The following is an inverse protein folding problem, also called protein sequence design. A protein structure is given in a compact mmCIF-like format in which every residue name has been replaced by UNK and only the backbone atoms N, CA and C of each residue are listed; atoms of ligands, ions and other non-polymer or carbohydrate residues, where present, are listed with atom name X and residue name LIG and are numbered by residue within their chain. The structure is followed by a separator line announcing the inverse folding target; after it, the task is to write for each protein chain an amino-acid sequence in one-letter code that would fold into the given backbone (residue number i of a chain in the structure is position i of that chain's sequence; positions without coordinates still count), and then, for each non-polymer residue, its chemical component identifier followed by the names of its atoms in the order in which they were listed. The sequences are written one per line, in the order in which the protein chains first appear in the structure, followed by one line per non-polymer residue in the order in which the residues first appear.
data_IF_584783007263
#
_entry.id   IF_584783007263
#
_cell.length_a   1.000
_cell.length_b   1.000
_cell.length_c   1.000
_cell.angle_alpha   90.00
_cell.angle_beta   90.00
_cell.angle_gamma   90.00
#
_symmetry.space_group_name_H-M   'P 1'
#
loop_
_entity.id
_entity.type
_entity.pdbx_description
1 polymer ?
#
# COMPACT_ATOMS: atom_id res chain seq x y z
N UNK A 1 17.39 -0.58 -13.96
CA UNK A 1 16.20 -1.09 -13.57
C UNK A 1 16.96 -1.54 -12.49
N UNK A 2 16.67 -1.20 -11.06
CA UNK A 2 16.83 -1.95 -9.95
C UNK A 2 16.61 -2.95 -9.72
N UNK A 3 17.69 -4.47 -8.79
CA UNK A 3 17.76 -5.74 -8.85
C UNK A 3 16.59 -5.81 -8.31
N UNK A 4 15.86 -4.91 -6.97
CA UNK A 4 14.24 -5.15 -6.61
C UNK A 4 13.61 -5.25 -7.54
N UNK A 5 12.88 -4.28 -8.45
CA UNK A 5 11.91 -4.34 -9.29
C UNK A 5 12.23 -5.63 -10.35
N UNK A 6 13.61 -6.31 -10.68
CA UNK A 6 13.30 -7.52 -11.69
C UNK A 6 12.91 -8.58 -11.23
N UNK A 7 13.15 -8.92 -9.68
CA UNK A 7 13.09 -10.02 -8.75
C UNK A 7 11.09 -10.06 -8.80
N UNK A 8 10.75 -8.79 -8.03
CA UNK A 8 9.53 -9.03 -8.12
C UNK A 8 8.46 -9.04 -9.28
N UNK A 9 9.12 -8.80 -10.11
CA UNK A 9 8.67 -8.65 -11.52
C UNK A 9 8.91 -10.15 -12.57
N UNK A 10 9.69 -11.14 -12.27
CA UNK A 10 9.71 -12.54 -11.58
C UNK A 10 9.28 -13.31 -10.84
N UNK A 11 8.76 -12.95 -9.98
CA UNK A 11 8.28 -13.43 -8.90
C UNK A 11 6.56 -13.54 -9.65
N UNK A 12 6.32 -12.28 -9.80
CA UNK A 12 4.66 -12.22 -10.32
C UNK A 12 4.45 -12.55 -11.71
N UNK A 13 5.17 -12.71 -12.58
CA UNK A 13 5.31 -13.37 -13.87
C UNK A 13 4.44 -14.74 -14.15
N UNK A 14 3.33 -14.65 -14.47
CA UNK A 14 2.35 -15.59 -14.95
C UNK A 14 1.65 -15.85 -13.64
N UNK A 15 1.26 -14.10 -12.74
CA UNK A 15 0.61 -14.54 -11.60
C UNK A 15 -0.87 -13.76 -11.86
N UNK A 16 -2.13 -14.03 -12.08
CA UNK A 16 -3.58 -12.95 -11.96
C UNK A 16 -3.38 -11.80 -11.73
N UNK A 17 -3.13 -10.56 -11.96
CA UNK A 17 -3.46 -9.50 -10.94
C UNK A 17 -4.81 -9.61 -10.19
N UNK A 18 -5.48 -10.14 -10.53
CA UNK A 18 -6.99 -9.94 -9.44
C UNK A 18 -6.63 -10.85 -8.31
N UNK A 19 -6.04 -11.59 -8.59
CA UNK A 19 -5.39 -12.87 -7.40
C UNK A 19 -4.53 -12.29 -6.60
N UNK A 20 -3.76 -11.14 -6.60
CA UNK A 20 -2.99 -10.33 -5.95
C UNK A 20 -3.48 -9.45 -5.60
N UNK A 21 -4.38 -8.88 -6.17
CA UNK A 21 -5.23 -7.51 -5.61
C UNK A 21 -5.99 -8.47 -4.20
N UNK A 22 -6.47 -9.66 -4.66
CA UNK A 22 -7.09 -9.95 -3.24
C UNK A 22 -6.29 -10.41 -2.41
N UNK A 23 -5.22 -11.31 -2.48
CA UNK A 23 -3.98 -11.63 -1.49
C UNK A 23 -3.92 -10.07 -0.96
N UNK A 24 -3.73 -8.96 -1.45
CA UNK A 24 -3.22 -7.95 -0.81
C UNK A 24 -4.19 -7.39 -0.03
N UNK A 25 -5.54 -6.88 -0.40
CA UNK A 25 -6.67 -7.05 0.64
C UNK A 25 -6.76 -8.22 2.07
N UNK A 26 -6.94 -9.04 1.85
CA UNK A 26 -6.71 -10.00 2.76
C UNK A 26 -4.87 -10.23 3.90
N UNK A 27 -4.39 -9.64 3.56
CA UNK A 27 -3.40 -9.35 3.97
C UNK A 27 -3.22 -7.73 5.00
N UNK A 28 -3.89 -7.03 4.26
CA UNK A 28 -4.44 -5.41 4.82
C UNK A 28 -5.02 -5.61 5.83
N UNK A 29 -6.35 -6.46 6.26
CA UNK A 29 -6.87 -6.88 6.70
C UNK A 29 -6.33 -7.67 8.05
N UNK A 30 -5.68 -8.51 7.80
CA UNK A 30 -4.84 -9.62 9.13
C UNK A 30 -4.14 -8.41 9.57
N UNK A 31 -3.15 -7.84 9.06
CA UNK A 31 -2.11 -7.30 9.46
C UNK A 31 -2.51 -5.54 9.76
N UNK A 32 -3.48 -5.15 9.67
CA UNK A 32 -3.39 -3.40 9.70
C UNK A 32 -3.35 -3.27 11.05
N UNK A 33 -4.06 -3.80 11.74
CA UNK A 33 -3.51 -2.90 13.44
C UNK A 33 -2.04 -3.52 13.99
N UNK A 34 -1.62 -4.50 13.01
CA UNK A 34 0.18 -5.04 13.95
C UNK A 34 1.26 -4.11 13.17
N UNK A 35 0.85 -3.87 11.51
CA UNK A 35 1.73 -2.42 10.48
C UNK A 35 1.58 -0.96 10.59
N UNK A 36 0.46 -1.13 11.17
CA UNK A 36 -0.28 0.81 11.27
C UNK A 36 0.21 1.02 12.94
N UNK A 37 1.24 2.49 12.55
CA UNK A 37 1.58 3.04 14.25
C UNK A 37 -0.09 3.90 14.02
N UNK A 38 -0.27 3.71 15.17
CA UNK A 38 -1.32 5.23 15.39
C UNK A 38 -1.07 6.65 14.79
N UNK A 39 0.39 7.17 15.75
CA UNK A 39 1.02 8.48 15.63
C UNK A 39 1.32 8.54 14.05
N UNK A 40 1.33 7.37 13.32
CA UNK A 40 1.67 8.25 12.09
C UNK A 40 0.34 8.43 11.07
N UNK A 41 -0.76 7.55 11.53
CA UNK A 41 -1.78 7.27 10.72
C UNK A 41 -2.63 8.77 11.38
N UNK A 42 -2.18 9.46 12.56
CA UNK A 42 -3.01 10.85 12.87
C UNK A 42 -2.07 11.83 11.64
N UNK A 43 -0.74 11.79 11.85
CA UNK A 43 -0.03 12.33 10.88
C UNK A 43 -0.17 12.87 9.77
N UNK A 44 -0.43 11.54 8.91
CA UNK A 44 -0.66 11.70 7.27
C UNK A 44 -2.26 12.36 7.54
N UNK A 45 -3.21 11.52 8.15
CA UNK A 45 -4.95 12.06 8.27
C UNK A 45 -4.91 13.94 8.88
N UNK A 46 -4.12 14.46 9.42
CA UNK A 46 -3.71 15.82 9.35
C UNK A 46 -3.33 16.67 7.99
N UNK A 47 -2.23 16.38 7.91
CA UNK A 47 -1.97 16.58 6.50
C UNK A 47 -3.06 16.43 4.61
N UNK A 48 -3.76 15.61 5.44
CA UNK A 48 -4.57 15.47 4.07
C UNK A 48 -5.87 16.24 4.45
N UNK A 49 -6.02 16.59 5.72
CA UNK A 49 -7.04 17.19 6.13
C UNK A 49 -7.43 18.81 5.92
N UNK A 50 -5.43 18.93 5.89
CA UNK A 50 -4.78 20.92 5.56
C UNK A 50 -5.02 20.83 4.43
N UNK A 51 -5.56 19.99 3.04
CA UNK A 51 -5.37 20.04 1.92
C UNK A 51 -3.96 19.88 1.39
N UNK A 52 -3.37 18.96 1.68
CA UNK A 52 -1.88 18.72 1.59
C UNK A 52 -2.17 17.85 0.45
N UNK A 53 -1.47 17.16 -0.56
CA UNK A 53 -1.12 15.95 -1.61
C UNK A 53 -0.22 15.11 -0.63
N UNK A 54 -0.74 14.38 0.29
CA UNK A 54 0.30 13.15 0.40
C UNK A 54 0.62 11.80 -0.19
N UNK A 55 1.97 11.48 -0.73
CA UNK A 55 1.92 10.51 -2.02
C UNK A 55 3.08 9.78 -0.53
N UNK A 56 2.76 8.80 -1.11
CA UNK A 56 3.01 7.07 -0.43
C UNK A 56 4.08 6.60 -1.66
N UNK A 57 5.17 7.00 -0.83
CA UNK A 57 6.73 6.35 -1.48
C UNK A 57 7.15 4.98 -1.50
N UNK A 58 7.02 4.11 -1.93
CA UNK A 58 7.66 2.93 -1.94
C UNK A 58 8.23 2.09 -2.88
N UNK A 59 9.34 1.06 -2.22
CA UNK A 59 9.91 0.04 -3.40
C UNK A 59 8.71 -1.05 -3.64
N UNK A 60 8.20 -0.99 -2.60
CA UNK A 60 6.78 -2.28 -3.38
C UNK A 60 5.86 -2.04 -4.59
N UNK A 61 5.89 -2.74 -5.17
CA UNK A 61 4.72 -2.89 -6.18
C UNK A 61 3.31 -2.23 -5.70
N UNK A 62 2.24 -0.87 -6.11
CA UNK A 62 1.66 -0.15 -5.91
C UNK A 62 0.08 -1.30 -5.81
N UNK A 63 0.33 -2.50 -6.20
CA UNK A 63 -0.95 -3.33 -6.24
C UNK A 63 -1.01 -3.92 -5.17
N UNK A 64 0.34 -3.83 -4.31
CA UNK A 64 0.41 -4.35 -3.08
C UNK A 64 0.04 -3.56 -1.62
N UNK A 65 0.54 -2.20 -2.28
CA UNK A 65 0.11 -1.19 -1.31
C UNK A 65 -1.63 -0.74 -1.07
N UNK A 66 -1.98 -0.63 -2.51
CA UNK A 66 -2.88 -0.08 -2.53
C UNK A 66 -4.56 0.04 -1.43
N UNK A 67 -4.66 -1.48 -0.91
CA UNK A 67 -5.72 -1.76 0.23
C UNK A 67 -5.10 -0.83 1.28
N UNK A 68 -3.88 -0.94 1.51
CA UNK A 68 -3.29 0.11 2.63
C UNK A 68 -3.32 1.74 2.75
N UNK A 69 -3.15 1.88 1.75
CA UNK A 69 -3.10 3.32 1.32
C UNK A 69 -4.35 4.15 1.24
N UNK A 70 -5.79 3.49 0.52
CA UNK A 70 -7.03 3.49 0.22
C UNK A 70 -7.66 4.28 1.66
N UNK A 71 -7.42 2.46 2.78
CA UNK A 71 -7.79 2.89 4.16
C UNK A 71 -7.47 3.59 4.86
N UNK A 72 -6.41 4.55 4.61
CA UNK A 72 -5.59 5.24 5.46
C UNK A 72 -5.83 6.90 4.81
N UNK A 73 -6.17 7.20 3.31
CA UNK A 73 -6.10 7.95 3.11
C UNK A 73 -7.04 8.86 2.22
N UNK A 74 -8.87 8.20 3.04
CA UNK A 74 -9.96 8.48 2.93
C UNK A 74 -10.75 8.81 1.61
N UNK A 75 -11.07 7.84 0.56
CA UNK A 75 -11.28 8.51 -0.62
C UNK A 75 -12.02 9.36 -0.88
N UNK A 76 -11.16 10.59 -1.21
CA UNK A 76 -12.02 11.75 -1.90
C UNK A 76 -12.38 11.66 -3.05
#
# INVERSE_FOLDING_TARGET
MSLKKRSLQLFLTGVEEKWVSSKAEEFCQLYWHRLMRPAGLIAVANEVTSGAIVTLCSASPEIVLRPFAEKNLGSN
#
